data_IF_430610554880
#
_entry.id   IF_430610554880
#
_cell.length_a   1.000
_cell.length_b   1.000
_cell.length_c   1.000
_cell.angle_alpha   90.00
_cell.angle_beta   90.00
_cell.angle_gamma   90.00
#
_symmetry.space_group_name_H-M   'P 1'
#
loop_
_entity.id
_entity.type
_entity.pdbx_description
1 polymer ?
#
# COMPACT_ATOMS: atom_id res chain seq x y z
N UNK A 1 -20.35 -23.30 14.49
CA UNK A 1 -20.42 -22.51 15.17
C UNK A 1 -20.97 -21.41 15.31
N UNK A 2 -19.50 -21.11 16.42
CA UNK A 2 -18.67 -19.96 16.41
C UNK A 2 -18.59 -18.71 15.60
N UNK A 3 -17.91 -19.09 14.40
CA UNK A 3 -17.64 -18.21 12.80
C UNK A 3 -18.75 -18.02 12.25
N UNK A 4 -20.22 -18.80 12.32
CA UNK A 4 -21.09 -18.41 11.29
C UNK A 4 -21.82 -17.36 12.43
N UNK A 5 -22.10 -17.76 13.70
CA UNK A 5 -22.99 -16.21 14.48
C UNK A 5 -22.12 -14.69 14.59
N UNK A 6 -20.87 -15.03 13.93
CA UNK A 6 -20.01 -13.96 14.32
C UNK A 6 -20.67 -13.49 12.71
N UNK A 7 -20.49 -14.15 11.35
CA UNK A 7 -20.60 -13.19 10.66
C UNK A 7 -22.51 -13.04 10.59
N UNK A 8 -23.24 -13.98 11.10
CA UNK A 8 -24.25 -13.55 11.24
C UNK A 8 -24.98 -12.09 11.83
N UNK A 9 -24.15 -11.80 12.89
CA UNK A 9 -24.40 -10.70 14.09
C UNK A 9 -23.54 -9.40 13.04
N UNK A 10 -22.59 -9.65 12.78
CA UNK A 10 -21.88 -8.77 11.63
C UNK A 10 -22.90 -8.66 10.68
N UNK A 11 -23.79 -9.29 10.22
CA UNK A 11 -24.75 -8.65 8.59
C UNK A 11 -26.06 -7.92 9.63
N UNK A 12 -26.21 -8.28 10.67
CA UNK A 12 -27.11 -7.60 11.55
C UNK A 12 -26.71 -6.68 11.47
N UNK A 13 -25.92 -6.11 12.44
CA UNK A 13 -24.66 -4.80 13.09
C UNK A 13 -25.03 -3.48 11.75
N UNK A 14 -24.61 -4.13 10.46
CA UNK A 14 -24.50 -3.65 9.05
C UNK A 14 -25.92 -3.58 8.29
N UNK A 15 -26.90 -3.66 9.32
CA UNK A 15 -28.32 -3.18 8.74
C UNK A 15 -28.73 -4.33 7.39
N UNK A 16 -27.97 -5.42 6.94
CA UNK A 16 -28.23 -6.62 5.77
C UNK A 16 -28.44 -7.79 6.02
N UNK A 17 -28.92 -7.80 7.44
CA UNK A 17 -29.05 -9.29 7.79
C UNK A 17 -30.46 -10.17 7.35
N UNK A 18 -30.29 -9.37 5.72
CA UNK A 18 -31.44 -10.12 4.46
C UNK A 18 -30.78 -11.10 3.84
N UNK A 19 -28.80 -10.91 4.25
CA UNK A 19 -28.07 -11.83 3.46
C UNK A 19 -27.87 -13.30 4.80
N UNK A 20 -28.39 -13.14 5.88
CA UNK A 20 -28.31 -14.51 6.73
C UNK A 20 -29.32 -16.08 5.56
N UNK A 21 -30.26 -15.40 4.60
CA UNK A 21 -30.77 -16.79 3.65
C UNK A 21 -29.53 -17.28 2.95
N UNK A 22 -28.65 -16.36 2.94
CA UNK A 22 -27.61 -16.92 2.29
C UNK A 22 -26.13 -17.73 2.97
N UNK A 23 -26.58 -17.47 3.86
CA UNK A 23 -25.10 -17.73 5.01
C UNK A 23 -24.57 -18.53 4.68
N UNK A 24 -24.75 -20.00 4.03
CA UNK A 24 -23.78 -20.91 3.46
C UNK A 24 -22.71 -20.64 2.35
N UNK A 25 -23.31 -19.41 1.51
CA UNK A 25 -22.49 -19.06 0.71
C UNK A 25 -21.11 -17.75 1.68
N UNK A 26 -21.84 -17.22 2.39
CA UNK A 26 -20.41 -16.42 3.36
C UNK A 26 -19.60 -17.39 4.40
N UNK A 27 -19.96 -18.23 5.13
CA UNK A 27 -19.59 -19.75 4.95
C UNK A 27 -18.59 -20.14 4.22
N UNK A 28 -18.63 -20.29 3.02
CA UNK A 28 -18.01 -21.29 1.88
C UNK A 28 -16.74 -20.19 1.92
N UNK A 29 -16.76 -18.43 1.77
CA UNK A 29 -15.83 -17.80 1.11
C UNK A 29 -14.75 -17.71 2.37
N UNK A 30 -15.54 -17.27 3.53
CA UNK A 30 -14.96 -16.66 4.34
C UNK A 30 -14.58 -17.73 5.79
N UNK A 31 -14.69 -18.91 5.77
CA UNK A 31 -14.63 -19.82 6.74
C UNK A 31 -13.16 -19.53 7.23
N UNK A 32 -11.96 -19.59 5.96
CA UNK A 32 -10.43 -19.37 7.07
C UNK A 32 -10.45 -18.19 6.97
N UNK A 33 -10.82 -17.21 6.91
CA UNK A 33 -11.01 -15.72 7.07
C UNK A 33 -10.95 -15.16 8.73
N UNK A 34 -9.85 -14.31 9.09
CA UNK A 34 -10.23 -13.64 10.34
C UNK A 34 -11.69 -12.65 10.70
N UNK A 35 -11.88 -12.49 11.80
CA UNK A 35 -13.23 -11.66 11.76
C UNK A 35 -12.48 -10.51 11.92
N UNK A 36 -11.68 -9.86 11.79
CA UNK A 36 -11.49 -8.23 11.25
C UNK A 36 -11.46 -8.35 10.10
N UNK A 37 -11.18 -9.08 8.88
CA UNK A 37 -11.42 -9.40 7.75
C UNK A 37 -12.76 -9.54 7.26
N UNK A 38 -13.54 -10.67 8.11
CA UNK A 38 -14.71 -10.98 7.86
C UNK A 38 -15.47 -9.49 8.01
N UNK A 39 -15.54 -8.48 9.00
CA UNK A 39 -15.93 -7.42 9.36
C UNK A 39 -15.63 -6.45 7.90
N UNK A 40 -14.61 -6.38 7.80
CA UNK A 40 -13.99 -5.50 7.07
C UNK A 40 -14.88 -5.98 5.68
N UNK A 41 -14.82 -7.00 4.92
CA UNK A 41 -15.70 -7.20 3.77
C UNK A 41 -17.48 -7.49 3.71
N UNK A 42 -17.89 -7.86 4.87
CA UNK A 42 -19.26 -7.06 5.34
C UNK A 42 -19.27 -5.76 5.11
N UNK A 43 -18.32 -4.76 5.68
CA UNK A 43 -18.86 -3.32 5.65
C UNK A 43 -18.54 -2.97 4.37
N UNK A 44 -17.55 -3.30 3.44
CA UNK A 44 -17.01 -3.11 1.89
C UNK A 44 -18.66 -3.76 0.91
N UNK A 45 -19.48 -4.62 1.26
CA UNK A 45 -20.64 -5.74 0.69
C UNK A 45 -21.42 -4.18 0.90
N UNK A 46 -21.68 -3.58 2.08
CA UNK A 46 -22.59 -2.62 2.63
C UNK A 46 -22.27 -1.14 1.42
N UNK A 47 -21.23 -0.85 1.95
CA UNK A 47 -21.11 0.19 1.29
C UNK A 47 -21.49 0.03 -0.35
N UNK A 48 -21.49 -1.05 -1.44
CA UNK A 48 -21.21 -1.18 -2.19
C UNK A 48 -22.78 -1.17 -2.75
N UNK A 49 -23.58 -1.82 -1.93
CA UNK A 49 -24.97 -1.80 -1.99
C UNK A 49 -25.68 -0.62 -2.01
N UNK A 50 -25.17 0.48 -0.94
CA UNK A 50 -25.44 1.40 -0.42
C UNK A 50 -24.65 2.65 -2.03
N UNK A 51 -23.37 1.65 -2.51
CA UNK A 51 -23.83 3.23 -3.87
C UNK A 51 -24.03 2.90 -5.20
N UNK A 52 -24.64 1.49 -5.42
CA UNK A 52 -25.10 1.10 -6.50
C UNK A 52 -27.00 1.02 -6.29
N UNK A 53 -27.39 1.01 -5.31
CA UNK A 53 -28.92 0.40 -4.85
C UNK A 53 -29.20 -0.65 -5.03
N UNK A 54 -28.29 -1.82 -5.45
CA UNK A 54 -28.61 -2.81 -5.55
C UNK A 54 -27.84 -4.01 -5.09
N UNK A 55 -28.48 -5.19 -4.98
CA UNK A 55 -27.88 -6.26 -4.76
C UNK A 55 -26.81 -7.01 -5.33
N UNK A 56 -26.08 -8.09 -5.05
CA UNK A 56 -25.01 -8.20 -5.97
C UNK A 56 -25.64 -9.98 -6.28
N UNK A 57 -26.01 -9.75 -7.91
CA UNK A 57 -26.65 -10.65 -8.67
C UNK A 57 -25.16 -12.40 -8.40
N UNK A 58 -24.08 -12.21 -8.20
CA UNK A 58 -23.34 -13.22 -8.13
C UNK A 58 -22.59 -12.90 -6.70
N UNK A 59 -23.06 -13.24 -5.58
CA UNK A 59 -22.68 -12.88 -3.95
C UNK A 59 -20.97 -13.23 -4.07
N UNK A 60 -21.25 -14.79 -3.97
CA UNK A 60 -19.55 -15.78 -3.52
C UNK A 60 -18.52 -15.25 -4.64
N UNK A 61 -18.84 -14.35 -5.61
CA UNK A 61 -17.66 -13.37 -6.70
C UNK A 61 -17.33 -12.29 -5.89
N UNK A 62 -18.69 -11.69 -5.44
CA UNK A 62 -18.18 -10.38 -4.91
C UNK A 62 -17.63 -10.26 -3.65
N UNK A 63 -18.26 -11.50 -2.50
CA UNK A 63 -17.12 -11.96 -1.41
C UNK A 63 -16.19 -12.26 -1.46
N UNK A 64 -15.50 -12.82 -2.66
CA UNK A 64 -14.18 -12.91 -3.36
C UNK A 64 -13.28 -11.83 -3.25
N UNK A 65 -14.25 -11.32 -4.45
CA UNK A 65 -14.00 -9.80 -4.83
C UNK A 65 -13.47 -8.78 -3.66
N UNK A 66 -14.39 -8.75 -2.64
CA UNK A 66 -14.25 -7.65 -1.76
C UNK A 66 -13.17 -8.28 -0.60
N UNK A 67 -13.17 -9.35 -0.74
CA UNK A 67 -11.70 -10.43 0.41
C UNK A 67 -10.97 -10.18 -0.17
N UNK A 68 -10.44 -10.30 -1.73
CA UNK A 68 -9.43 -10.00 -1.75
C UNK A 68 -8.78 -8.32 -2.24
N UNK A 69 -9.57 -7.38 -1.81
CA UNK A 69 -9.41 -6.41 -1.63
C UNK A 69 -9.29 -5.82 -0.11
N UNK A 70 -9.64 -6.23 0.70
CA UNK A 70 -10.00 -6.01 2.41
C UNK A 70 -8.08 -6.78 2.54
N UNK A 71 -8.21 -7.91 2.25
CA UNK A 71 -6.39 -8.50 2.24
C UNK A 71 -5.53 -7.36 1.43
N UNK A 72 -5.59 -6.68 0.54
CA UNK A 72 -4.56 -6.48 -0.26
C UNK A 72 -4.71 -5.11 0.46
N UNK A 73 -5.27 -4.40 1.08
CA UNK A 73 -5.69 -2.85 2.06
C UNK A 73 -4.44 -3.13 2.70
N UNK A 74 -4.84 -4.23 3.62
CA UNK A 74 -3.46 -4.47 4.96
C UNK A 74 -1.86 -4.81 4.70
N UNK A 75 -1.95 -5.13 3.54
CA UNK A 75 -0.69 -5.65 2.89
C UNK A 75 0.12 -4.25 2.63
N UNK A 76 -0.96 -3.66 1.52
CA UNK A 76 -0.15 -1.93 1.29
C UNK A 76 0.22 -1.18 1.86
N UNK A 77 -0.62 -1.33 3.65
CA UNK A 77 -0.68 -0.58 4.46
C UNK A 77 0.36 -0.55 5.24
N UNK A 78 0.89 -2.09 4.96
CA UNK A 78 2.44 -2.32 5.91
C UNK A 78 3.34 -2.19 5.17
N UNK A 79 3.31 -2.39 3.43
CA UNK A 79 4.16 -2.26 2.53
C UNK A 79 4.80 -0.25 2.88
N UNK A 80 3.75 0.56 2.95
CA UNK A 80 4.15 1.91 2.97
C UNK A 80 4.61 2.13 4.18
N UNK A 81 4.69 1.69 5.45
CA UNK A 81 4.63 1.90 6.76
C UNK A 81 6.24 1.35 6.99
N UNK A 82 6.27 0.39 6.05
CA UNK A 82 8.04 -0.44 6.50
C UNK A 82 8.97 -0.04 4.57
N UNK A 83 8.46 0.83 4.27
CA UNK A 83 8.95 1.60 2.75
C UNK A 83 9.31 0.96 1.72
N UNK A 84 8.26 -0.17 1.83
CA UNK A 84 8.55 -0.88 0.21
C UNK A 84 7.70 -0.23 -0.28
N UNK A 85 6.32 0.28 0.13
CA UNK A 85 5.49 0.68 -1.42
C UNK A 85 6.07 1.31 -2.07
N UNK A 86 6.83 2.28 -2.14
CA UNK A 86 7.71 2.91 -3.74
C UNK A 86 8.46 2.14 -4.50
N UNK A 87 9.00 1.00 -3.89
CA UNK A 87 9.69 0.35 -4.60
C UNK A 87 8.23 -0.92 -5.33
N UNK A 88 7.42 -0.71 -5.40
CA UNK A 88 6.53 -1.76 -5.71
C UNK A 88 6.44 -0.88 -7.18
N UNK A 89 6.61 -0.08 -7.60
CA UNK A 89 6.48 0.68 -8.89
C UNK A 89 7.41 1.54 -9.21
N UNK A 90 8.66 1.11 -9.03
CA UNK A 90 9.70 2.46 -8.97
C UNK A 90 9.97 2.21 -10.85
N UNK A 91 10.11 0.89 -11.15
CA UNK A 91 10.67 0.83 -12.78
C UNK A 91 9.44 0.25 -13.48
N UNK A 92 7.46 0.48 -13.13
CA UNK A 92 7.08 0.46 -14.05
C UNK A 92 6.03 1.82 -14.35
N UNK A 93 6.13 1.78 -15.79
CA UNK A 93 5.10 2.38 -16.55
C UNK A 93 3.74 2.97 -16.01
N UNK A 94 3.59 4.24 -15.63
CA UNK A 94 2.60 4.78 -15.63
C UNK A 94 1.11 4.43 -15.39
N UNK A 95 0.88 3.62 -16.88
CA UNK A 95 -0.08 2.59 -17.34
C UNK A 95 -0.19 1.32 -16.59
N UNK A 96 0.45 0.85 -15.90
CA UNK A 96 0.83 -0.38 -15.18
C UNK A 96 1.09 -0.33 -13.67
N UNK A 97 1.08 0.43 -13.34
CA UNK A 97 1.23 0.89 -11.98
C UNK A 97 -0.29 0.24 -10.75
N UNK A 98 -0.92 0.71 -11.50
CA UNK A 98 -1.94 0.13 -10.59
C UNK A 98 -1.72 -1.13 -10.24
N UNK A 99 -1.82 -2.06 -11.74
CA UNK A 99 -1.57 -3.69 -12.14
C UNK A 99 -0.58 -3.89 -10.77
N UNK A 100 0.81 -4.08 -10.59
CA UNK A 100 1.51 -3.84 -10.15
C UNK A 100 1.59 -3.81 -8.68
N UNK A 101 0.66 -2.66 -8.28
CA UNK A 101 0.21 -2.78 -6.95
C UNK A 101 -0.54 -3.55 -6.37
N UNK A 102 -2.04 -3.85 -7.52
CA UNK A 102 -2.63 -5.22 -7.30
C UNK A 102 -1.95 -6.52 -6.90
N UNK A 103 -1.05 -6.92 -8.20
CA UNK A 103 -0.57 -8.45 -8.01
C UNK A 103 0.64 -8.17 -6.88
N UNK A 104 1.01 -7.61 -6.67
CA UNK A 104 1.73 -7.37 -5.26
C UNK A 104 1.26 -7.53 -3.98
N UNK A 105 -0.63 -7.32 -4.00
CA UNK A 105 -1.21 -7.31 -2.68
C UNK A 105 -1.93 -8.66 -2.80
N UNK A 106 -2.18 -9.39 -4.16
CA UNK A 106 -2.71 -10.30 -3.98
C UNK A 106 -1.38 -11.17 -3.50
N UNK A 107 -0.40 -11.63 -4.31
CA UNK A 107 0.49 -12.01 -3.62
C UNK A 107 1.03 -12.64 -2.43
N UNK A 108 0.66 -11.84 -1.54
CA UNK A 108 1.09 -11.44 -0.31
C UNK A 108 0.07 -11.57 0.60
N UNK A 109 -1.91 -11.79 0.17
CA UNK A 109 -2.46 -11.47 0.56
C UNK A 109 -3.08 -12.41 1.85
N UNK A 110 -2.10 -13.60 1.82
CA UNK A 110 -2.43 -15.16 2.48
C UNK A 110 -1.39 -14.49 3.99
N UNK A 111 -0.77 -14.02 3.68
CA UNK A 111 0.65 -14.11 4.61
C UNK A 111 0.20 -13.06 5.82
N UNK A 112 0.64 -13.51 7.29
CA UNK A 112 0.07 -13.18 8.64
C UNK A 112 0.89 -11.62 8.61
N UNK A 113 0.17 -10.63 9.43
CA UNK A 113 0.88 -9.53 9.75
C UNK A 113 2.14 -9.68 10.08
N UNK A 114 2.34 -10.03 10.79
CA UNK A 114 3.56 -10.27 11.88
C UNK A 114 4.63 -10.56 10.66
N UNK A 115 4.54 -11.96 9.50
CA UNK A 115 5.31 -12.35 8.79
C UNK A 115 5.39 -11.24 7.73
N UNK A 116 4.53 -10.72 7.36
CA UNK A 116 4.58 -9.35 6.20
C UNK A 116 5.49 -8.22 6.85
N UNK A 117 5.36 -8.14 8.26
CA UNK A 117 6.35 -6.86 8.52
C UNK A 117 7.48 -7.21 8.57
N UNK A 118 8.35 -8.73 9.13
CA UNK A 118 9.23 -9.12 9.43
C UNK A 118 10.01 -9.49 8.05
N UNK A 119 9.37 -9.70 7.09
CA UNK A 119 9.70 -9.52 5.45
C UNK A 119 9.85 -8.10 5.00
N UNK A 120 8.88 -7.64 4.85
CA UNK A 120 8.85 -6.28 4.00
C UNK A 120 10.55 -5.39 5.03
N UNK A 121 10.36 -5.17 6.14
CA UNK A 121 11.64 -4.74 7.06
C UNK A 121 12.58 -4.91 7.10
N UNK A 122 12.65 -6.31 6.69
CA UNK A 122 14.63 -7.14 6.07
C UNK A 122 14.40 -6.58 5.00
N UNK A 123 13.82 -6.84 3.88
CA UNK A 123 13.79 -6.67 2.38
C UNK A 123 14.24 -5.51 2.30
N UNK A 124 13.36 -4.28 3.11
CA UNK A 124 14.05 -2.84 3.44
C UNK A 124 15.52 -2.59 3.55
N UNK A 125 15.92 -3.05 4.90
CA UNK A 125 16.95 -3.33 5.10
C UNK A 125 18.57 -3.66 4.52
N UNK A 126 17.91 -4.46 3.80
CA UNK A 126 18.59 -5.62 2.72
C UNK A 126 19.14 -4.26 1.27
N UNK A 127 17.84 -3.89 1.06
CA UNK A 127 17.36 -3.20 -0.20
C UNK A 127 18.29 -1.63 0.20
N UNK A 128 18.51 -0.72 1.20
CA UNK A 128 18.85 0.49 2.05
C UNK A 128 20.29 0.15 1.93
N UNK A 129 21.06 -1.01 2.40
CA UNK A 129 22.46 -1.13 2.54
C UNK A 129 22.94 -1.03 1.28
N UNK A 130 22.66 -1.84 0.14
CA UNK A 130 23.58 -2.02 -0.99
C UNK A 130 22.72 -0.93 -2.07
N UNK A 131 21.35 -0.55 -1.90
CA UNK A 131 21.28 0.54 -3.28
C UNK A 131 20.63 1.85 -2.82
N UNK A 132 21.43 2.41 -1.39
CA UNK A 132 21.03 3.97 -0.97
C UNK A 132 22.05 4.49 -2.05
N UNK A 133 21.27 5.72 -2.86
CA UNK A 133 22.17 6.30 -3.56
C UNK A 133 21.70 7.56 -3.38
N UNK A 134 22.54 8.61 -3.06
CA UNK A 134 22.05 9.96 -2.64
C UNK A 134 20.69 10.56 -3.49
N UNK A 135 19.62 11.44 -2.60
CA UNK A 135 18.41 11.55 -3.43
C UNK A 135 18.88 13.29 -4.20
N UNK A 136 18.96 12.90 -5.86
CA UNK A 136 18.63 13.81 -6.92
C UNK A 136 17.56 14.44 -6.57
N UNK A 137 17.37 15.81 -6.91
CA UNK A 137 16.28 16.26 -7.03
C UNK A 137 14.98 15.52 -7.90
N UNK A 138 15.23 14.84 -9.33
CA UNK A 138 14.42 14.38 -9.98
C UNK A 138 13.58 13.26 -9.27
N UNK A 139 14.29 12.49 -7.88
CA UNK A 139 13.19 11.70 -6.68
C UNK A 139 12.74 12.32 -6.20
N UNK A 140 12.27 13.63 -6.25
CA UNK A 140 10.99 14.30 -5.76
C UNK A 140 9.69 14.09 -6.87
N UNK A 141 10.32 14.03 -7.87
CA UNK A 141 9.51 14.56 -9.43
C UNK A 141 8.90 12.96 -9.94
N UNK A 142 9.08 11.38 -8.96
CA UNK A 142 8.78 10.61 -8.97
C UNK A 142 6.93 10.60 -9.92
N UNK A 143 6.47 11.27 -8.90
CA UNK A 143 4.52 11.44 -8.74
C UNK A 143 4.09 12.13 -9.80
N UNK A 144 2.89 12.00 -10.64
CA UNK A 144 2.34 12.70 -11.05
C UNK A 144 2.26 13.81 -10.81
N UNK A 145 2.30 15.08 -11.58
CA UNK A 145 1.76 16.77 -11.16
C UNK A 145 0.51 16.66 -11.50
N UNK A 146 -0.15 17.32 -10.46
CA UNK A 146 -1.38 17.86 -10.11
C UNK A 146 -1.10 19.49 -10.64
N UNK A 147 -0.99 20.33 -9.80
CA UNK A 147 -0.70 21.78 -9.68
C UNK A 147 0.48 22.14 -10.24
N UNK A 148 0.46 23.42 -10.68
CA UNK A 148 1.88 24.02 -11.46
C UNK A 148 3.09 24.26 -10.65
N UNK A 149 2.55 24.58 -8.88
CA UNK A 149 3.64 24.92 -7.85
C UNK A 149 3.93 23.43 -6.89
N UNK A 150 3.52 22.41 -7.38
CA UNK A 150 3.77 21.04 -7.32
C UNK A 150 5.40 21.40 -7.47
N UNK A 151 6.00 21.57 -8.68
CA UNK A 151 7.73 21.92 -8.75
C UNK A 151 8.06 22.66 -8.21
N UNK A 152 7.80 23.79 -7.57
CA UNK A 152 8.37 24.39 -6.75
C UNK A 152 8.79 23.99 -5.37
N UNK A 153 7.42 23.57 -4.91
CA UNK A 153 7.91 22.91 -3.47
C UNK A 153 8.72 21.84 -3.12
N UNK A 154 8.56 21.18 -4.76
CA UNK A 154 9.56 19.64 -4.69
C UNK A 154 10.95 20.19 -4.67
N UNK A 155 11.31 21.21 -5.47
CA UNK A 155 12.82 21.58 -5.57
C UNK A 155 13.22 22.21 -4.05
N UNK A 156 12.39 23.25 -3.58
CA UNK A 156 12.31 23.76 -2.48
C UNK A 156 12.59 22.92 -1.04
N UNK A 157 12.17 21.47 -1.40
CA UNK A 157 12.18 20.74 -0.27
C UNK A 157 13.32 19.63 -0.23
N UNK A 158 14.03 19.79 -1.62
CA UNK A 158 15.06 18.87 -2.08
C UNK A 158 16.19 20.04 -1.35
N UNK A 159 15.97 21.39 -1.52
CA UNK A 159 17.05 22.21 -1.07
C UNK A 159 17.26 22.60 0.51
N UNK A 160 16.01 22.40 0.73
CA UNK A 160 15.60 22.07 2.72
C UNK A 160 16.67 20.65 3.27
N UNK A 161 16.94 19.37 2.18
CA UNK A 161 17.25 18.54 2.66
C UNK A 161 15.93 17.61 3.49
N UNK A 162 14.85 18.17 2.81
CA UNK A 162 13.69 17.21 3.82
C UNK A 162 13.54 16.02 3.67
N UNK A 163 13.04 14.83 4.12
CA UNK A 163 13.25 13.10 3.90
C UNK A 163 12.13 13.31 2.68
N UNK A 164 12.19 12.21 1.99
CA UNK A 164 11.49 12.45 0.41
C UNK A 164 10.12 11.86 0.69
N UNK A 165 10.15 10.66 1.73
CA UNK A 165 9.11 9.99 2.21
C UNK A 165 7.82 10.81 2.94
N UNK A 166 8.68 11.86 4.19
CA UNK A 166 7.99 12.60 4.46
C UNK A 166 7.23 13.61 4.25
N UNK A 167 8.07 14.46 2.75
CA UNK A 167 7.62 14.91 2.17
C UNK A 167 6.50 14.76 1.17
N UNK A 168 6.60 13.57 0.41
CA UNK A 168 5.51 12.73 -0.35
C UNK A 168 4.11 12.49 0.75
N UNK A 169 4.61 11.98 1.95
CA UNK A 169 2.62 12.00 2.77
C UNK A 169 2.77 13.28 2.67
N UNK A 170 3.36 14.30 3.43
CA UNK A 170 2.88 15.83 3.14
C UNK A 170 1.62 16.21 1.83
N UNK A 171 2.68 16.08 0.81
CA UNK A 171 2.06 16.01 -0.25
C UNK A 171 0.73 15.56 -0.93
N UNK A 172 0.79 14.06 -0.19
CA UNK A 172 -0.77 13.54 0.02
C UNK A 172 -1.93 14.38 0.59
N UNK A 173 -1.46 14.65 1.88
CA UNK A 173 -1.98 15.71 3.04
C UNK A 173 -2.63 16.64 2.49
N UNK A 174 -1.51 17.23 1.67
CA UNK A 174 -2.72 18.55 0.61
C UNK A 174 -3.45 18.44 -0.22
N UNK A 175 -2.98 17.65 -0.86
CA UNK A 175 -4.17 17.07 -2.38
C UNK A 175 -5.09 16.20 -1.35
N UNK A 176 -4.97 15.99 -0.40
CA UNK A 176 -6.21 15.78 0.19
C UNK A 176 -7.36 16.52 0.81
N UNK A 177 -6.38 17.59 1.39
CA UNK A 177 -7.10 19.25 1.76
C UNK A 177 -7.84 19.87 0.98
N UNK A 178 -7.07 20.12 -0.79
CA UNK A 178 -7.40 20.42 -1.86
C UNK A 178 -8.49 19.90 -1.93
N UNK A 179 -9.15 18.85 -2.02
CA UNK A 179 -9.94 18.15 -2.26
C UNK A 179 -10.98 18.27 -1.64
N UNK A 180 -10.87 18.11 -0.27
CA UNK A 180 -12.31 18.67 0.25
C UNK A 180 -12.71 20.14 0.35
N UNK A 181 -11.60 20.84 0.11
CA UNK A 181 -12.11 22.11 0.18
C UNK A 181 -12.95 22.53 -1.67
N UNK A 182 -13.13 21.14 -2.30
CA UNK A 182 -13.45 21.39 -3.94
C UNK A 182 -12.83 21.76 -4.36
N UNK A 183 -11.43 22.28 -4.91
CA UNK A 183 -10.59 23.29 -5.54
C UNK A 183 -10.31 22.13 -6.79
N UNK A 184 -10.98 22.74 -8.13
CA UNK A 184 -10.40 22.40 -9.12
C UNK A 184 -9.54 23.42 -10.22
N UNK A 185 -9.23 24.19 -9.23
CA UNK A 185 -8.26 25.39 -10.35
C UNK A 185 -6.58 24.69 -10.35
N UNK A 186 -6.02 25.34 -11.16
CA UNK A 186 -4.87 24.54 -11.78
C UNK A 186 -3.41 25.32 -10.84
N UNK A 187 -4.04 26.49 -9.68
CA UNK A 187 -2.87 26.80 -9.05
C UNK A 187 -3.31 26.69 -7.66
N UNK A 188 -2.05 26.43 -6.19
CA UNK A 188 -2.76 26.73 -4.99
C UNK A 188 -2.93 28.16 -4.87
N UNK A 189 -3.91 27.48 -3.54
CA UNK A 189 -4.76 28.92 -2.78
C UNK A 189 -3.26 29.86 -1.81
N UNK A 190 -3.44 31.05 -1.67
CA UNK A 190 -1.89 31.49 -1.17
C UNK A 190 -1.74 30.74 0.31
N UNK A 191 -3.28 31.02 0.64
CA UNK A 191 -3.34 30.45 2.39
C UNK A 191 -2.73 28.70 2.39
N UNK A 192 -3.16 28.29 1.33
CA UNK A 192 -2.65 26.86 1.58
C UNK A 192 -1.43 26.51 1.33
N UNK A 193 -0.78 27.66 0.37
CA UNK A 193 0.49 27.72 -0.29
C UNK A 193 1.75 28.04 0.99
N UNK A 194 1.34 29.07 2.20
CA UNK A 194 2.13 29.24 2.97
C UNK A 194 2.24 28.08 4.14
N UNK A 195 1.24 27.35 4.07
CA UNK A 195 1.04 26.32 5.27
C UNK A 195 1.65 25.28 4.83
N UNK A 196 1.66 25.07 3.43
CA UNK A 196 2.52 23.75 2.63
C UNK A 196 4.00 24.17 2.97
N UNK A 197 4.69 25.60 2.95
CA UNK A 197 5.99 25.95 2.92
C UNK A 197 6.62 25.14 4.83
N UNK A 198 5.17 26.01 5.47
CA UNK A 198 6.08 25.95 6.81
C UNK A 198 5.72 24.39 7.39
N UNK A 199 4.85 23.36 6.55
CA UNK A 199 5.13 22.12 7.09
C UNK A 199 6.53 21.46 6.38
N UNK A 200 7.35 21.77 5.08
CA UNK A 200 7.80 21.79 5.01
C UNK A 200 9.64 21.62 5.52
N UNK A 201 8.92 23.11 6.25
CA UNK A 201 10.35 23.31 7.01
C UNK A 201 10.41 22.72 8.23
N UNK A 202 8.85 21.97 8.53
CA UNK A 202 9.10 21.27 9.88
C UNK A 202 9.41 19.95 9.70
N UNK A 203 9.61 19.67 8.30
CA UNK A 203 9.80 17.67 7.76
C UNK A 203 11.22 17.47 8.60
N UNK A 204 11.39 16.30 9.00
CA UNK A 204 12.65 15.63 9.36
C UNK A 204 13.54 15.85 8.15
N UNK A 205 14.66 16.30 8.29
CA UNK A 205 15.98 16.57 7.80
C UNK A 205 16.35 15.20 7.63
N UNK A 206 16.35 14.70 7.01
CA UNK A 206 17.32 13.01 6.97
C UNK A 206 19.02 12.86 6.14
N UNK A 207 19.87 12.12 5.82
CA UNK A 207 20.74 12.16 4.89
C UNK A 207 19.79 11.98 3.90
N UNK A 208 19.93 12.75 2.58
CA UNK A 208 19.23 12.89 1.05
C UNK A 208 19.38 11.53 0.53
N UNK A 209 19.35 10.56 1.26
CA UNK A 209 19.46 8.87 0.41
C UNK A 209 18.30 7.85 0.14
N UNK A 210 17.83 7.53 -0.88
CA UNK A 210 17.23 6.48 -1.55
C UNK A 210 17.09 5.21 -1.79
N UNK A 211 16.87 4.28 -1.96
CA UNK A 211 16.80 3.38 -2.52
C UNK A 211 16.54 3.19 -4.06
N UNK A 212 17.23 2.86 -5.04
CA UNK A 212 17.43 2.49 -5.93
C UNK A 212 18.06 1.28 -6.48
N UNK A 213 16.58 0.65 -6.60
CA UNK A 213 16.78 -0.92 -7.11
C UNK A 213 17.01 -0.98 -8.61
N UNK A 214 18.09 -1.78 -8.95
CA UNK A 214 18.35 -2.26 -10.27
C UNK A 214 16.69 -2.54 -11.25
N UNK A 215 16.22 -2.39 -12.26
CA UNK A 215 15.15 -2.26 -12.79
C UNK A 215 14.70 -4.39 -13.09
N UNK A 216 15.88 -4.76 -13.20
CA UNK A 216 15.88 -6.07 -13.54
C UNK A 216 15.66 -6.99 -11.85
N UNK A 217 15.78 -6.13 -11.03
CA UNK A 217 15.09 -7.29 -9.33
C UNK A 217 13.64 -6.88 -10.12
N UNK A 218 13.40 -7.78 -9.61
CA UNK A 218 11.82 -8.29 -9.20
C UNK A 218 11.49 -7.98 -8.13
N UNK A 219 10.40 -7.24 -7.45
CA UNK A 219 10.26 -7.20 -6.05
C UNK A 219 9.96 -8.46 -5.24
N UNK A 220 8.98 -8.98 -6.06
CA UNK A 220 7.87 -10.47 -5.20
C UNK A 220 9.18 -11.42 -5.33
N UNK A 221 9.61 -11.54 -6.44
CA UNK A 221 10.86 -12.61 -6.89
C UNK A 221 11.62 -12.77 -5.74
N UNK A 222 12.86 -11.51 -4.99
CA UNK A 222 13.35 -10.88 -3.83
C UNK A 222 12.83 -11.63 -2.66
N UNK A 223 11.93 -11.08 -2.67
CA UNK A 223 10.93 -11.26 -1.29
C UNK A 223 10.44 -12.93 -1.08
N UNK A 224 10.72 -13.49 -2.17
CA UNK A 224 10.00 -15.03 -2.22
C UNK A 224 11.68 -15.42 -1.64
N UNK A 225 12.24 -15.18 -2.39
CA UNK A 225 13.83 -15.64 -2.56
C UNK A 225 14.73 -15.40 -0.29
N UNK A 226 14.11 -14.46 -0.27
CA UNK A 226 14.17 -14.14 1.14
C UNK A 226 13.60 -14.79 1.93
N UNK A 227 12.39 -15.13 1.93
CA UNK A 227 11.30 -16.39 2.61
C UNK A 227 12.55 -17.41 2.62
N UNK A 228 12.75 -17.59 1.57
CA UNK A 228 13.14 -19.21 1.20
C UNK A 228 14.01 -19.67 2.35
N UNK A 229 15.34 -18.67 2.36
CA UNK A 229 16.27 -18.35 2.96
C UNK A 229 16.06 -18.37 4.82
N UNK A 230 15.25 -17.86 4.92
CA UNK A 230 14.50 -17.46 6.40
C UNK A 230 14.42 -18.48 6.82
N UNK A 231 13.10 -19.63 6.12
CA UNK A 231 12.99 -20.70 6.29
C UNK A 231 13.52 -21.98 6.38
N UNK A 232 14.73 -22.17 5.36
CA UNK A 232 16.15 -22.82 5.99
C UNK A 232 16.92 -22.32 6.80
N UNK A 233 16.34 -21.44 7.58
CA UNK A 233 17.16 -21.23 9.41
C UNK A 233 18.20 -20.41 8.67
N UNK A 234 18.83 -19.69 8.04
CA UNK A 234 19.75 -19.71 7.24
C UNK A 234 19.32 -17.99 7.51
N UNK A 235 20.61 -17.19 8.07
CA UNK A 235 20.84 -15.79 8.57
C UNK A 235 21.17 -15.16 7.46
N UNK A 236 20.15 -14.16 6.98
CA UNK A 236 20.45 -13.34 5.62
C UNK A 236 21.05 -12.07 5.83
N UNK A 237 22.54 -12.04 5.80
CA UNK A 237 23.12 -10.85 6.30
C UNK A 237 23.42 -9.79 4.86
N UNK A 238 23.32 -9.87 3.89
CA UNK A 238 23.83 -9.06 2.46
C UNK A 238 22.35 -9.57 1.73
N UNK A 239 22.53 -8.33 0.31
CA UNK A 239 21.42 -8.39 -0.72
C UNK A 239 22.02 -9.78 -1.67
N UNK A 240 23.52 -9.96 -1.67
CA UNK A 240 23.87 -10.61 -2.91
C UNK A 240 23.57 -12.12 -2.44
N UNK A 241 23.29 -12.70 -0.92
CA UNK A 241 22.98 -14.08 -0.27
C UNK A 241 21.42 -14.33 -1.24
N UNK A 242 20.50 -13.01 -1.34
CA UNK A 242 18.92 -13.15 -2.17
C UNK A 242 18.98 -13.36 -3.13
N UNK A 243 20.12 -12.13 -3.85
CA UNK A 243 19.97 -12.61 -5.23
C UNK A 243 20.72 -13.65 -5.88
N UNK A 244 21.60 -14.27 -5.24
CA UNK A 244 22.37 -15.70 -5.88
C UNK A 244 20.98 -17.00 -5.92
N UNK A 245 19.94 -16.77 -4.74
CA UNK A 245 18.69 -17.99 -4.84
C UNK A 245 17.89 -17.23 -5.75
N UNK A 246 17.54 -15.84 -6.41
CA UNK A 246 16.99 -15.26 -7.08
C UNK A 246 17.70 -16.00 -8.79
N UNK A 247 18.87 -15.88 -9.18
CA UNK A 247 19.43 -16.12 -9.99
C UNK A 247 19.43 -17.94 -10.70
N UNK A 248 19.14 -19.18 -9.08
CA UNK A 248 18.86 -20.33 -9.17
C UNK A 248 17.52 -20.83 -9.50
N UNK A 249 16.48 -19.92 -9.83
CA UNK A 249 15.10 -19.65 -9.64
C UNK A 249 14.01 -19.77 -11.11
#
# INVERSE_FOLDING_TARGET
>A
ARKARFIESTLQEMHIGEFTRDMNKFIHVLKNTCHRQIRSVIHSLRDMIDRTEKYPSKLVYTLKKLLNQTSQYHILDTAAKEGIYPLITQHVPAKQKEQAIFDFGLHFSMYSRRSIKKLFRKTFELLKNKFAVPVTEESYHRNYLRYQEETLFRKYAYEQGANLNAYMALEIEMRELLKIKGHKERFIPSDVRELFIEKIDKLPKEKLRVIEVPGSINLITFIRALEQLIRAGIQVTSTEQVLKVMEEM
#
